data_IF_455610563115
#
_entry.id   IF_455610563115
#
_cell.length_a   1.000
_cell.length_b   1.000
_cell.length_c   1.000
_cell.angle_alpha   90.00
_cell.angle_beta   90.00
_cell.angle_gamma   90.00
#
_symmetry.space_group_name_H-M   'P 1'
#
loop_
_entity.id
_entity.type
_entity.pdbx_description
1 polymer ?
#
# COMPACT_ATOMS: atom_id res chain seq x y z
N UNK A 1 4.99 -17.07 29.75
CA UNK A 1 6.60 -17.12 28.96
C UNK A 1 7.02 -16.97 30.74
N UNK A 2 8.37 -17.42 31.51
CA UNK A 2 8.87 -16.91 32.46
C UNK A 2 9.66 -15.89 32.41
N UNK A 3 9.88 -15.49 33.11
CA UNK A 3 11.01 -14.15 33.21
C UNK A 3 12.47 -14.94 34.07
N UNK A 4 13.65 -14.17 33.50
CA UNK A 4 15.19 -14.99 33.51
C UNK A 4 15.57 -13.32 34.40
N UNK A 5 15.97 -13.39 35.77
CA UNK A 5 16.13 -12.25 36.57
C UNK A 5 17.99 -11.99 36.04
N UNK A 6 18.05 -10.74 36.13
CA UNK A 6 20.04 -10.83 36.80
C UNK A 6 20.32 -11.64 37.75
N UNK A 7 21.50 -11.69 37.86
CA UNK A 7 22.22 -12.71 38.80
C UNK A 7 22.52 -11.68 40.17
N UNK A 8 22.93 -10.14 39.64
CA UNK A 8 22.94 -9.54 40.89
C UNK A 8 22.08 -8.54 41.23
N UNK A 9 20.75 -8.68 40.39
CA UNK A 9 19.86 -7.55 40.61
C UNK A 9 18.06 -8.70 40.40
N UNK A 10 17.57 -9.41 41.19
CA UNK A 10 16.91 -10.08 41.28
C UNK A 10 15.28 -9.05 41.34
N UNK A 11 15.04 -7.48 40.78
CA UNK A 11 14.10 -6.98 40.01
C UNK A 11 14.54 -6.52 38.92
N UNK A 12 15.77 -7.13 38.14
CA UNK A 12 15.67 -6.38 36.84
C UNK A 12 15.50 -8.15 35.64
N UNK A 13 14.74 -7.89 35.71
CA UNK A 13 14.13 -9.00 34.37
C UNK A 13 15.13 -8.57 33.20
N UNK A 14 16.04 -9.58 32.80
CA UNK A 14 17.14 -9.48 31.68
C UNK A 14 16.24 -10.38 30.36
N UNK A 15 15.52 -10.99 30.28
CA UNK A 15 14.41 -11.83 29.33
C UNK A 15 13.52 -12.66 30.04
N UNK A 16 12.57 -12.99 28.88
CA UNK A 16 11.44 -14.17 29.05
C UNK A 16 11.95 -15.24 28.21
N UNK A 17 11.76 -16.76 28.99
CA UNK A 17 11.98 -17.45 28.60
C UNK A 17 10.57 -18.12 28.02
N UNK A 18 10.36 -18.52 26.96
CA UNK A 18 9.31 -18.96 26.71
C UNK A 18 9.08 -20.33 25.55
N UNK A 19 8.37 -21.21 25.50
CA UNK A 19 8.21 -22.25 23.96
C UNK A 19 7.18 -21.34 23.22
N UNK A 20 8.10 -21.56 22.14
CA UNK A 20 7.12 -20.37 20.96
C UNK A 20 6.64 -22.05 19.64
N UNK A 21 5.29 -22.37 19.71
CA UNK A 21 4.69 -22.88 18.86
C UNK A 21 4.06 -22.79 17.80
N UNK A 22 4.86 -22.75 16.49
CA UNK A 22 4.14 -22.34 15.27
C UNK A 22 3.32 -23.01 14.99
N UNK A 23 2.21 -22.88 14.96
CA UNK A 23 1.11 -24.10 14.23
C UNK A 23 0.94 -23.61 12.90
N UNK A 24 0.47 -24.68 12.17
CA UNK A 24 0.10 -24.36 10.55
C UNK A 24 -0.98 -23.84 10.62
N UNK A 25 -1.91 -23.43 11.29
CA UNK A 25 -3.15 -22.20 11.50
C UNK A 25 -2.52 -20.74 11.53
N UNK A 26 -2.33 -20.22 10.80
CA UNK A 26 -2.29 -18.29 10.65
C UNK A 26 -2.99 -18.57 12.04
N UNK A 27 -2.69 -17.34 12.83
CA UNK A 27 -3.05 -16.55 14.08
C UNK A 27 -3.53 -15.56 13.68
N UNK A 28 -4.36 -14.94 12.81
CA UNK A 28 -5.05 -13.64 12.69
C UNK A 28 -4.69 -13.07 13.93
N UNK A 29 -3.74 -12.21 14.12
CA UNK A 29 -4.41 -11.37 15.18
C UNK A 29 -5.42 -10.45 14.73
N UNK A 30 -6.37 -9.68 14.93
CA UNK A 30 -7.45 -9.07 14.65
C UNK A 30 -6.96 -7.41 14.79
N UNK A 31 -6.94 -6.53 14.13
CA UNK A 31 -6.47 -5.46 14.34
C UNK A 31 -8.08 -5.01 14.95
N UNK A 32 -7.72 -4.41 16.04
CA UNK A 32 -8.49 -3.99 16.88
C UNK A 32 -9.11 -2.41 16.43
N UNK A 33 -8.84 -1.86 15.56
CA UNK A 33 -8.70 -0.77 15.08
C UNK A 33 -10.24 -1.28 13.53
N UNK A 34 -11.41 -0.41 13.62
CA UNK A 34 -12.21 -0.56 12.33
C UNK A 34 -11.78 -0.20 11.59
N UNK A 35 -10.80 0.86 11.74
CA UNK A 35 -10.26 1.83 9.90
C UNK A 35 -8.75 1.53 10.09
N UNK A 36 -8.02 1.73 9.32
CA UNK A 36 -6.57 1.55 9.47
C UNK A 36 -6.14 2.91 9.96
N UNK A 37 -5.20 3.19 10.79
CA UNK A 37 -4.93 4.51 10.97
C UNK A 37 -3.48 5.02 10.27
N UNK A 38 -3.70 5.98 9.37
CA UNK A 38 -2.10 6.38 8.84
C UNK A 38 -1.33 7.07 9.86
N UNK A 39 -0.22 6.79 10.00
CA UNK A 39 0.79 7.34 10.73
C UNK A 39 1.08 8.65 10.37
N UNK A 40 1.72 9.63 11.91
CA UNK A 40 1.52 11.25 11.17
C UNK A 40 3.14 11.43 10.05
N UNK A 41 3.56 10.88 10.51
CA UNK A 41 4.94 10.66 9.92
C UNK A 41 5.26 10.07 8.18
N UNK A 42 3.58 9.28 7.89
CA UNK A 42 3.62 9.04 6.32
C UNK A 42 3.70 10.24 5.87
N UNK A 43 4.44 10.22 4.04
CA UNK A 43 4.73 11.37 3.88
C UNK A 43 4.15 11.41 2.91
N UNK A 44 3.78 12.61 2.43
CA UNK A 44 2.77 12.72 1.50
C UNK A 44 3.32 13.32 0.33
N UNK A 45 2.48 13.14 -0.73
CA UNK A 45 2.96 13.42 -2.58
C UNK A 45 3.70 14.49 -2.38
N UNK A 46 4.30 14.81 -3.65
CA UNK A 46 5.43 15.65 -3.65
C UNK A 46 5.08 16.51 -4.34
N UNK A 47 5.16 17.53 -3.38
CA UNK A 47 4.95 18.97 -3.36
C UNK A 47 6.11 19.62 -4.50
N UNK A 48 5.59 20.33 -5.82
CA UNK A 48 6.55 20.75 -6.23
C UNK A 48 6.55 20.03 -7.76
N UNK A 49 6.73 18.92 -7.83
CA UNK A 49 7.18 17.89 -9.07
C UNK A 49 5.06 17.90 -9.51
N UNK A 50 4.07 17.92 -8.45
CA UNK A 50 3.05 17.32 -8.50
C UNK A 50 2.81 16.15 -8.92
N UNK A 51 3.90 15.17 -9.06
CA UNK A 51 3.82 13.89 -9.10
C UNK A 51 2.35 13.26 -8.33
N UNK A 52 1.90 12.74 -8.81
CA UNK A 52 0.85 11.44 -7.90
C UNK A 52 1.48 10.44 -6.74
N UNK A 53 2.50 10.95 -5.66
CA UNK A 53 3.08 9.95 -4.66
C UNK A 53 2.55 9.23 -3.56
N UNK A 54 2.38 8.59 -2.89
CA UNK A 54 3.25 7.55 -2.93
C UNK A 54 2.58 6.39 -3.98
N UNK A 55 3.12 5.25 -4.25
CA UNK A 55 2.63 4.45 -5.26
C UNK A 55 1.74 3.65 -4.23
N UNK A 56 2.05 3.07 -2.93
CA UNK A 56 1.65 2.29 -2.37
C UNK A 56 1.90 2.15 -0.84
N UNK A 57 1.02 1.92 0.32
CA UNK A 57 1.04 1.40 1.67
C UNK A 57 1.50 0.47 2.24
N UNK A 58 2.29 0.37 3.40
CA UNK A 58 2.66 -0.74 4.05
C UNK A 58 2.41 -0.27 5.52
N UNK A 59 2.70 -0.77 6.60
CA UNK A 59 2.38 -0.87 8.02
C UNK A 59 4.19 -0.80 8.37
N UNK A 60 4.31 0.67 9.20
CA UNK A 60 4.83 0.83 9.24
C UNK A 60 5.55 1.66 10.82
N UNK A 61 4.35 1.50 11.66
CA UNK A 61 4.24 2.25 12.83
C UNK A 61 3.76 0.81 14.39
N UNK A 62 5.05 0.97 15.17
CA UNK A 62 5.30 0.02 16.12
C UNK A 62 5.21 -1.54 15.20
N UNK A 63 6.20 -1.29 14.76
CA UNK A 63 7.08 -2.61 13.66
C UNK A 63 8.04 -3.73 14.61
N UNK A 64 7.49 -4.50 15.47
CA UNK A 64 8.37 -5.43 16.22
C UNK A 64 9.18 -6.56 15.52
N UNK A 65 10.86 -5.78 15.13
CA UNK A 65 11.23 -6.83 14.45
C UNK A 65 12.64 -6.98 14.90
N UNK A 66 13.57 -7.88 14.26
CA UNK A 66 14.90 -8.45 15.05
C UNK A 66 16.03 -6.81 14.44
N UNK A 67 16.45 -6.70 15.40
CA UNK A 67 17.51 -5.61 15.73
C UNK A 67 19.05 -6.16 15.83
N UNK A 68 19.17 -6.41 14.69
CA UNK A 68 20.97 -7.10 14.70
C UNK A 68 21.95 -6.26 15.35
N UNK A 69 22.20 -5.35 15.72
CA UNK A 69 22.61 -3.85 16.26
C UNK A 69 23.21 -4.60 17.84
N UNK A 70 22.07 -4.91 18.55
CA UNK A 70 21.82 -5.14 19.50
C UNK A 70 22.42 -6.78 20.15
N UNK A 71 22.77 -6.93 21.44
CA UNK A 71 22.59 -8.59 22.28
C UNK A 71 23.43 -9.14 21.53
N UNK A 72 24.69 -8.87 20.38
CA UNK A 72 25.63 -9.88 19.75
C UNK A 72 24.49 -10.10 18.09
N UNK A 73 23.65 -9.43 18.05
CA UNK A 73 22.72 -9.75 16.82
C UNK A 73 21.53 -10.86 16.85
N UNK A 74 20.87 -10.51 18.81
CA UNK A 74 20.00 -11.41 18.65
C UNK A 74 18.75 -10.56 19.42
N UNK A 75 18.91 -9.59 19.19
CA UNK A 75 17.63 -8.22 19.92
C UNK A 75 16.45 -8.02 19.00
N UNK A 76 15.36 -7.89 19.46
CA UNK A 76 14.55 -7.47 19.04
C UNK A 76 13.62 -5.73 19.37
N UNK A 77 13.50 -5.08 18.66
CA UNK A 77 12.63 -3.86 18.66
C UNK A 77 11.66 -3.56 18.60
N UNK A 78 11.12 -2.57 18.77
CA UNK A 78 9.76 -2.31 18.37
C UNK A 78 10.10 -0.64 17.73
N UNK A 79 9.95 -0.51 16.47
CA UNK A 79 10.14 0.71 15.61
C UNK A 79 9.55 1.30 15.05
N UNK A 80 8.89 2.59 14.68
CA UNK A 80 8.42 3.07 14.05
C UNK A 80 9.23 4.04 13.09
N UNK A 81 8.28 4.34 11.68
CA UNK A 81 8.40 4.71 10.40
C UNK A 81 8.16 4.45 9.26
N UNK A 82 8.56 5.37 7.95
CA UNK A 82 8.15 4.75 6.53
C UNK A 82 9.43 3.66 5.95
N UNK A 83 10.51 3.81 6.85
CA UNK A 83 11.99 2.65 7.00
C UNK A 83 11.42 1.22 7.42
N UNK A 84 10.20 1.29 8.35
CA UNK A 84 10.06 -0.16 8.57
C UNK A 84 9.04 -0.05 7.57
N UNK A 85 8.30 0.40 6.76
CA UNK A 85 7.26 0.13 5.68
C UNK A 85 7.94 -0.36 4.23
N UNK A 86 9.05 0.33 3.65
CA UNK A 86 9.66 0.04 3.16
C UNK A 86 10.06 -1.47 2.62
N UNK A 87 10.92 -1.99 3.95
CA UNK A 87 11.31 -3.33 3.87
C UNK A 87 9.94 -4.53 3.58
N UNK A 88 8.92 -4.05 3.92
CA UNK A 88 7.81 -4.75 3.92
C UNK A 88 7.11 -4.87 2.47
N UNK A 89 7.19 -3.49 1.67
CA UNK A 89 7.29 -3.54 0.29
C UNK A 89 8.07 -4.53 -0.23
N UNK A 90 9.70 -4.45 0.10
CA UNK A 90 11.07 -5.30 -0.59
C UNK A 90 10.41 -6.61 -0.35
N UNK A 91 10.17 -7.28 0.64
CA UNK A 91 10.00 -8.33 0.97
C UNK A 91 8.64 -9.19 0.06
N UNK A 92 7.64 -8.42 0.02
CA UNK A 92 6.80 -8.87 -1.06
C UNK A 92 6.85 -9.09 -2.50
N UNK A 93 7.75 -7.88 -2.60
CA UNK A 93 8.61 -8.21 -4.14
C UNK A 93 9.59 -8.97 -4.10
N UNK A 94 9.80 -9.72 -3.12
CA UNK A 94 10.62 -10.88 -3.40
C UNK A 94 9.76 -12.16 -3.45
N UNK A 95 8.66 -12.14 -2.73
CA UNK A 95 7.69 -13.30 -2.75
C UNK A 95 7.24 -13.06 -4.10
N UNK A 96 6.84 -12.09 -4.48
CA UNK A 96 6.31 -12.23 -5.80
C UNK A 96 7.18 -12.81 -7.23
N UNK A 97 8.39 -12.04 -6.74
CA UNK A 97 9.47 -12.64 -7.58
C UNK A 97 9.54 -14.53 -7.63
N UNK A 98 9.31 -14.81 -6.76
CA UNK A 98 9.34 -16.22 -6.38
C UNK A 98 8.14 -16.94 -7.63
N UNK A 99 7.21 -15.99 -6.76
CA UNK A 99 5.67 -16.78 -7.53
C UNK A 99 5.63 -16.38 -8.95
N UNK A 100 6.37 -15.29 -9.68
CA UNK A 100 6.60 -15.08 -10.82
C UNK A 100 7.05 -15.98 -11.79
N UNK A 101 8.13 -17.22 -11.11
CA UNK A 101 8.96 -18.08 -11.61
C UNK A 101 8.34 -19.38 -11.67
N UNK A 102 7.52 -19.58 -10.63
CA UNK A 102 6.75 -20.62 -10.34
C UNK A 102 5.43 -20.36 -11.21
N UNK A 103 4.77 -19.47 -11.29
CA UNK A 103 3.70 -19.53 -12.10
C UNK A 103 3.60 -19.30 -13.58
N UNK A 104 5.43 -19.09 -14.47
CA UNK A 104 5.47 -18.84 -15.36
C UNK A 104 5.21 -17.40 -16.19
N UNK A 105 4.71 -16.46 -15.46
CA UNK A 105 4.15 -15.29 -15.74
C UNK A 105 5.33 -14.49 -16.42
N UNK A 106 6.61 -15.22 -16.66
CA UNK A 106 7.59 -14.65 -18.04
C UNK A 106 6.73 -14.56 -19.61
N UNK A 107 5.76 -15.42 -19.31
CA UNK A 107 4.55 -15.52 -20.81
C UNK A 107 3.50 -14.00 -20.90
N UNK A 108 3.61 -13.52 -19.83
CA UNK A 108 2.87 -12.30 -20.37
C UNK A 108 3.76 -10.94 -20.72
N UNK A 109 5.10 -11.18 -20.83
CA UNK A 109 6.29 -10.33 -21.79
C UNK A 109 6.48 -9.33 -20.74
N UNK A 110 5.66 -9.09 -19.39
CA UNK A 110 6.11 -7.86 -18.74
C UNK A 110 7.11 -8.57 -17.68
N UNK A 111 7.98 -7.50 -16.97
CA UNK A 111 9.52 -8.15 -16.40
C UNK A 111 8.70 -8.06 -14.48
N UNK A 112 9.44 -8.67 -14.19
CA UNK A 112 8.92 -9.00 -12.62
C UNK A 112 8.82 -7.82 -11.74
N UNK A 113 9.67 -6.92 -12.30
CA UNK A 113 9.01 -5.71 -11.55
C UNK A 113 7.61 -5.13 -12.08
N UNK A 114 7.65 -5.22 -13.02
CA UNK A 114 6.61 -4.53 -13.71
C UNK A 114 5.22 -4.93 -13.29
N UNK A 115 5.42 -6.40 -13.42
CA UNK A 115 4.51 -6.99 -12.76
C UNK A 115 3.80 -7.12 -11.32
N UNK A 116 4.98 -6.99 -10.77
CA UNK A 116 4.85 -6.80 -8.86
C UNK A 116 4.31 -5.20 -8.62
N UNK A 117 4.89 -4.45 -9.54
CA UNK A 117 4.30 -3.12 -9.19
C UNK A 117 2.14 -3.00 -9.32
N UNK A 118 2.36 -3.74 -10.76
CA UNK A 118 0.59 -4.00 -11.13
C UNK A 118 0.45 -4.14 -10.35
N UNK A 119 0.29 -5.72 -9.78
CA UNK A 119 -0.21 -6.37 -9.00
C UNK A 119 -0.49 -6.35 -7.71
N UNK A 120 0.82 -5.44 -7.21
CA UNK A 120 0.44 -4.88 -6.09
C UNK A 120 -0.34 -3.84 -5.56
N UNK A 121 -0.41 -2.93 -6.60
CA UNK A 121 -1.05 -1.81 -6.69
C UNK A 121 -2.28 -2.13 -6.87
N UNK A 122 -2.65 -2.98 -8.05
CA UNK A 122 -4.43 -3.55 -8.65
C UNK A 122 -4.77 -3.93 -7.63
N UNK A 123 -4.09 -4.58 -6.34
CA UNK A 123 -4.63 -5.57 -5.36
C UNK A 123 -4.93 -4.57 -4.19
N UNK A 124 -4.41 -3.83 -3.93
CA UNK A 124 -4.40 -2.88 -2.56
C UNK A 124 -5.21 -2.36 -2.07
N UNK A 125 -5.58 -2.54 -1.19
CA UNK A 125 -6.99 -2.29 -0.47
C UNK A 125 -6.79 -0.74 0.63
N UNK A 126 -7.70 0.32 -0.65
CA UNK A 126 -7.61 1.86 -0.17
C UNK A 126 -7.86 2.04 1.54
N UNK A 127 -6.84 2.68 2.32
CA UNK A 127 -7.23 2.80 4.22
C UNK A 127 -8.39 3.82 3.97
N UNK A 128 -9.01 3.68 4.52
CA UNK A 128 -10.42 4.88 5.47
C UNK A 128 -9.01 5.44 6.72
N UNK A 129 -10.20 6.48 6.92
CA UNK A 129 -9.99 7.33 7.80
C UNK A 129 -11.32 6.95 9.15
N UNK A 130 -12.22 6.69 8.47
CA UNK A 130 -13.88 6.30 8.77
C UNK A 130 -14.39 5.69 7.84
N UNK A 131 -15.89 5.45 8.31
CA UNK A 131 -16.98 4.91 7.43
C UNK A 131 -16.87 5.30 6.29
N UNK A 132 -17.08 6.79 5.90
CA UNK A 132 -17.24 8.24 4.80
C UNK A 132 -16.47 8.02 4.04
N UNK A 133 -14.82 8.40 4.99
CA UNK A 133 -13.81 9.18 4.23
C UNK A 133 -12.68 8.13 4.05
N UNK A 134 -11.92 8.66 3.12
CA UNK A 134 -10.65 7.70 2.88
C UNK A 134 -9.73 8.18 3.31
N UNK A 135 -8.16 8.25 4.05
CA UNK A 135 -7.05 8.91 3.50
C UNK A 135 -6.63 9.02 2.43
N UNK A 136 -6.40 10.30 1.98
CA UNK A 136 -5.67 11.16 0.71
C UNK A 136 -4.99 9.95 0.19
N UNK A 137 -5.09 10.50 -1.23
CA UNK A 137 -4.01 9.69 -1.99
C UNK A 137 -2.88 9.76 -2.01
N UNK A 138 -2.58 11.34 -2.16
CA UNK A 138 -1.44 11.57 -1.95
C UNK A 138 -0.48 11.18 -0.27
N UNK A 139 -1.19 10.66 0.40
CA UNK A 139 -0.79 10.04 1.41
C UNK A 139 -0.86 8.64 1.37
N UNK A 140 -1.73 7.68 0.63
CA UNK A 140 -1.21 6.29 0.43
C UNK A 140 -1.33 5.65 -0.41
N UNK A 141 -1.56 6.15 -2.06
CA UNK A 141 -1.40 6.29 -2.85
C UNK A 141 -2.64 4.92 -3.38
N UNK A 142 -2.32 3.74 -4.01
CA UNK A 142 -3.42 2.83 -4.34
C UNK A 142 -4.20 2.14 -3.09
N UNK A 143 -3.35 2.14 -2.07
CA UNK A 143 -3.59 1.96 -0.21
C UNK A 143 -3.13 0.81 -0.11
N UNK A 144 -3.09 0.04 0.71
CA UNK A 144 -2.29 -0.96 1.96
C UNK A 144 -2.24 -2.37 0.88
N UNK A 145 -0.66 -2.61 0.71
CA UNK A 145 -0.42 -3.68 -0.19
C UNK A 145 -0.86 -5.12 0.47
N UNK A 146 -1.03 -5.91 -0.37
CA UNK A 146 -1.65 -6.70 -0.10
C UNK A 146 -1.00 -8.26 -0.91
N UNK A 147 0.43 -9.00 -0.51
CA UNK A 147 0.99 -9.97 -1.13
C UNK A 147 0.06 -11.19 -1.59
N UNK A 148 -0.92 -11.95 -0.22
CA UNK A 148 -1.61 -12.51 -0.79
C UNK A 148 -2.41 -12.52 -2.02
N UNK A 149 -3.46 -11.08 -2.43
CA UNK A 149 -4.24 -10.74 -2.66
C UNK A 149 -3.31 -10.56 -3.92
N UNK A 150 -2.08 -10.38 -4.26
CA UNK A 150 -1.18 -9.73 -5.57
C UNK A 150 -1.01 -10.98 -6.40
N UNK A 151 -0.78 -12.24 -5.27
CA UNK A 151 -0.17 -13.43 -5.99
C UNK A 151 -1.38 -13.93 -6.59
N UNK A 152 -2.66 -14.54 -5.77
CA UNK A 152 -4.09 -15.13 -6.20
C UNK A 152 -4.92 -14.31 -6.85
N UNK A 153 -4.44 -13.35 -7.77
CA UNK A 153 -5.42 -12.18 -8.66
C UNK A 153 -5.45 -12.88 -10.04
N UNK A 154 -6.22 -12.80 -10.49
CA UNK A 154 -6.91 -13.58 -11.37
C UNK A 154 -6.51 -12.61 -13.00
N UNK A 155 -6.37 -11.08 -12.29
CA UNK A 155 -6.27 -10.17 -13.74
C UNK A 155 -5.83 -9.13 -12.79
N UNK A 156 -5.23 -8.23 -13.74
CA UNK A 156 -4.47 -6.99 -13.11
C UNK A 156 -4.68 -5.82 -14.41
N UNK A 157 -4.75 -4.55 -13.55
CA UNK A 157 -4.63 -3.29 -14.54
C UNK A 157 -3.15 -3.06 -14.83
N UNK A 158 -3.37 -2.55 -16.35
CA UNK A 158 -2.31 -2.08 -16.74
C UNK A 158 -2.60 -0.26 -17.59
N UNK A 159 -1.86 0.34 -16.83
CA UNK A 159 -2.17 1.84 -17.54
C UNK A 159 -1.49 2.02 -19.20
N UNK A 160 -1.46 2.50 -19.74
CA UNK A 160 -0.80 2.37 -21.13
C UNK A 160 -0.08 3.55 -21.12
N UNK A 161 1.11 3.53 -21.74
CA UNK A 161 2.06 5.07 -21.77
C UNK A 161 1.99 6.22 -21.99
N UNK A 162 0.93 6.36 -21.94
CA UNK A 162 0.68 7.59 -22.59
C UNK A 162 -0.07 8.30 -21.35
N UNK A 163 -0.61 7.37 -20.63
CA UNK A 163 -1.47 7.52 -19.15
C UNK A 163 -0.50 8.38 -18.35
N UNK A 164 0.44 7.82 -18.41
CA UNK A 164 1.77 8.04 -17.17
C UNK A 164 3.13 8.77 -18.02
N UNK A 165 2.72 9.99 -18.92
CA UNK A 165 4.11 10.53 -19.42
C UNK A 165 5.19 9.90 -20.11
N UNK A 166 4.94 8.28 -20.44
CA UNK A 166 5.64 7.98 -21.19
C UNK A 166 6.64 6.71 -20.49
N UNK A 167 6.55 6.50 -19.04
CA UNK A 167 6.79 5.61 -17.86
C UNK A 167 5.65 4.49 -18.05
N UNK A 168 6.14 3.44 -19.19
CA UNK A 168 5.38 2.02 -18.39
C UNK A 168 6.27 1.76 -17.89
N UNK A 169 5.95 1.76 -16.69
CA UNK A 169 6.48 1.11 -15.67
C UNK A 169 6.13 0.00 -14.91
N UNK A 170 4.72 -0.43 -14.79
CA UNK A 170 3.60 -1.28 -14.26
C UNK A 170 3.60 -0.56 -13.03
N UNK A 171 3.06 0.89 -12.98
CA UNK A 171 2.55 1.46 -12.05
C UNK A 171 0.78 2.02 -12.31
N UNK A 172 0.36 1.51 -11.50
CA UNK A 172 -1.49 1.32 -11.69
C UNK A 172 -2.38 3.02 -11.05
N UNK A 173 -1.87 4.18 -12.06
CA UNK A 173 -2.07 5.50 -11.55
C UNK A 173 -2.21 6.28 -12.82
N UNK A 174 -2.54 7.48 -13.00
CA UNK A 174 -2.61 8.31 -13.77
C UNK A 174 -2.81 9.74 -13.31
N UNK A 175 -2.12 10.81 -14.10
CA UNK A 175 -1.90 12.08 -13.59
C UNK A 175 -2.67 12.71 -14.77
N UNK A 176 -4.13 13.40 -14.95
CA UNK A 176 -4.61 13.60 -15.01
C UNK A 176 -4.49 15.03 -16.26
N UNK A 177 -3.62 15.72 -14.76
CA UNK A 177 -2.55 17.12 -15.06
C UNK A 177 -4.26 18.30 -14.84
N UNK A 178 -3.77 19.68 -15.08
CA UNK A 178 -4.56 20.62 -15.04
C UNK A 178 -5.55 20.73 -16.26
N UNK A 179 -6.70 20.85 -15.56
CA UNK A 179 -7.57 21.80 -16.88
C UNK A 179 -7.92 22.80 -17.03
N UNK A 180 -7.08 22.66 -18.09
CA UNK A 180 -6.84 24.71 -18.01
C UNK A 180 -8.35 25.30 -18.69
N UNK A 181 -8.85 24.40 -19.12
CA UNK A 181 -10.31 25.16 -20.21
C UNK A 181 -11.07 24.88 -18.94
N UNK A 182 -11.28 24.94 -17.93
CA UNK A 182 -12.18 24.66 -16.42
C UNK A 182 -13.23 23.80 -16.92
N UNK A 183 -13.39 22.55 -17.80
CA UNK A 183 -14.55 22.19 -18.24
C UNK A 183 -14.87 21.01 -17.85
N UNK A 184 -14.19 20.57 -16.42
CA UNK A 184 -14.48 19.73 -15.73
C UNK A 184 -14.52 17.77 -15.99
N UNK A 185 -14.18 17.94 -17.53
CA UNK A 185 -14.07 16.68 -18.75
C UNK A 185 -12.97 16.27 -18.60
N UNK A 186 -12.14 14.73 -18.11
CA UNK A 186 -11.03 14.05 -18.17
C UNK A 186 -11.50 12.79 -18.56
N UNK A 187 -10.81 12.09 -19.43
CA UNK A 187 -11.14 10.95 -19.89
C UNK A 187 -9.07 10.36 -20.37
N UNK A 188 -9.18 9.06 -19.92
CA UNK A 188 -8.08 7.98 -19.94
C UNK A 188 -8.35 6.79 -19.79
N UNK A 189 -7.72 5.46 -20.59
CA UNK A 189 -8.01 3.98 -20.87
C UNK A 189 -6.44 3.57 -19.74
N UNK A 190 -7.07 2.03 -19.49
CA UNK A 190 -6.59 1.22 -18.97
C UNK A 190 -6.98 0.13 -19.35
N UNK A 191 -5.80 -1.02 -19.18
CA UNK A 191 -6.02 -2.16 -20.17
C UNK A 191 -6.29 -3.15 -18.74
N UNK A 192 -7.10 -4.04 -18.87
CA UNK A 192 -7.19 -4.88 -17.78
C UNK A 192 -7.00 -6.02 -18.53
N UNK A 193 -5.84 -7.11 -17.62
CA UNK A 193 -5.07 -8.17 -18.17
C UNK A 193 -5.75 -9.45 -17.85
N UNK A 194 -6.56 -10.67 -17.90
CA UNK A 194 -6.43 -11.76 -17.34
C UNK A 194 -5.62 -13.04 -17.61
N UNK A 195 -5.08 -13.25 -16.13
CA UNK A 195 -4.33 -14.45 -15.87
C UNK A 195 -4.88 -15.37 -15.78
N UNK A 196 -5.82 -15.74 -15.61
CA UNK A 196 -6.79 -17.14 -15.44
C UNK A 196 -6.99 -17.60 -16.64
N UNK A 197 -6.65 -17.76 -17.60
CA UNK A 197 -6.84 -18.18 -18.91
C UNK A 197 -8.03 -18.47 -19.25
N UNK A 198 -9.13 -18.08 -18.87
CA UNK A 198 -10.85 -18.26 -19.15
C UNK A 198 -11.94 -17.23 -18.93
N UNK A 199 -12.40 -17.16 -19.47
CA UNK A 199 -13.44 -15.69 -19.62
C UNK A 199 -13.98 -15.40 -18.45
N UNK A 200 -13.93 -14.07 -18.12
CA UNK A 200 -14.24 -13.15 -16.96
C UNK A 200 -14.99 -11.81 -17.25
N UNK A 201 -15.67 -11.94 -16.15
CA UNK A 201 -16.89 -10.67 -16.27
C UNK A 201 -16.24 -9.92 -15.07
N UNK A 202 -16.27 -8.95 -15.23
CA UNK A 202 -15.91 -7.44 -14.45
C UNK A 202 -17.04 -6.36 -14.31
N UNK A 203 -17.54 -5.90 -13.06
CA UNK A 203 -18.11 -4.76 -12.44
C UNK A 203 -16.88 -3.61 -12.63
N UNK A 204 -17.22 -2.98 -13.55
CA UNK A 204 -16.48 -1.06 -13.12
C UNK A 204 -17.48 -0.27 -12.01
N UNK A 205 -16.96 0.17 -11.06
CA UNK A 205 -17.50 1.46 -10.40
C UNK A 205 -15.77 2.41 -10.05
N UNK A 206 -16.44 3.63 -9.67
CA UNK A 206 -15.49 4.86 -9.70
C UNK A 206 -16.23 5.37 -8.34
N UNK A 207 -15.55 5.75 -7.66
CA UNK A 207 -15.44 6.88 -6.48
C UNK A 207 -14.74 7.95 -6.62
N UNK A 208 -15.24 8.88 -6.09
CA UNK A 208 -13.95 10.45 -6.23
C UNK A 208 -14.38 10.80 -5.08
N UNK A 209 -13.05 11.56 -5.20
CA UNK A 209 -12.81 12.23 -4.07
C UNK A 209 -12.09 13.44 -3.95
N UNK A 210 -12.22 15.10 -3.72
CA UNK A 210 -11.53 15.91 -3.47
C UNK A 210 -10.31 15.61 -1.88
N UNK A 211 -10.22 16.47 -1.75
CA UNK A 211 -8.60 16.86 -0.79
C UNK A 211 -9.32 17.96 -0.22
N UNK A 212 -9.82 17.19 1.23
CA UNK A 212 -10.70 17.80 2.14
C UNK A 212 -9.54 19.14 2.37
N UNK A 213 -10.12 20.08 3.42
CA UNK A 213 -9.36 21.49 3.29
C UNK A 213 -10.06 22.05 4.78
N UNK A 214 -9.12 22.54 5.65
CA UNK A 214 -9.22 23.19 7.24
C UNK A 214 -8.93 24.27 7.21
N UNK A 215 -9.29 25.38 8.01
CA UNK A 215 -8.84 26.56 8.56
C UNK A 215 -8.30 26.44 9.76
N UNK A 216 -6.80 27.23 9.78
CA UNK A 216 -6.47 27.08 11.29
C UNK A 216 -6.08 28.67 11.05
N UNK A 217 -6.23 29.91 12.33
CA UNK A 217 -5.89 30.98 12.31
C UNK A 217 -6.07 31.83 11.49
N UNK A 218 -7.22 31.26 10.06
CA UNK A 218 -7.73 31.81 9.28
C UNK A 218 -6.80 31.51 8.01
N UNK A 219 -5.52 30.76 7.80
CA UNK A 219 -4.77 30.59 6.81
C UNK A 219 -5.69 29.33 6.25
N UNK A 220 -5.45 28.60 4.94
CA UNK A 220 -6.05 27.27 4.53
C UNK A 220 -5.00 26.17 4.30
N UNK A 221 -5.52 25.11 5.28
CA UNK A 221 -4.32 23.91 5.05
C UNK A 221 -5.06 22.73 4.38
N UNK A 222 -4.14 21.49 3.70
CA UNK A 222 -5.16 20.37 3.12
C UNK A 222 -5.00 19.56 4.37
N UNK A 223 -5.81 18.68 4.25
CA UNK A 223 -6.22 18.23 5.53
C UNK A 223 -6.06 16.67 5.17
N UNK A 224 -6.16 15.93 6.18
CA UNK A 224 -5.38 14.28 6.10
C UNK A 224 -6.63 13.72 5.01
N UNK A 225 -7.91 13.97 5.49
CA UNK A 225 -8.85 12.86 4.74
C UNK A 225 -9.07 13.39 3.63
N UNK A 226 -10.16 12.96 3.24
CA UNK A 226 -10.75 13.62 1.51
C UNK A 226 -12.30 13.88 2.11
N UNK A 227 -12.63 14.70 0.85
CA UNK A 227 -14.31 14.89 0.94
C UNK A 227 -15.04 13.84 -0.60
N UNK A 228 -16.22 13.37 -0.10
CA UNK A 228 -16.85 12.85 -1.28
C UNK A 228 -16.79 13.74 -2.27
N UNK A 229 -16.66 12.97 -4.00
CA UNK A 229 -16.79 14.21 -4.93
C UNK A 229 -18.27 13.34 -5.36
N UNK A 230 -18.99 13.78 -6.11
CA UNK A 230 -20.11 13.72 -7.27
C UNK A 230 -19.88 13.95 -8.65
N UNK A 231 -19.55 12.98 -9.57
CA UNK A 231 -19.25 12.88 -10.20
C UNK A 231 -20.28 11.94 -11.34
N UNK A 232 -20.01 12.38 -12.68
CA UNK A 232 -20.67 11.62 -13.90
C UNK A 232 -19.01 10.51 -14.87
N UNK A 233 -19.54 9.60 -14.65
CA UNK A 233 -18.58 8.45 -15.33
C UNK A 233 -19.44 8.12 -16.07
N UNK A 234 -18.75 7.67 -17.91
CA UNK A 234 -19.36 7.29 -19.30
C UNK A 234 -17.90 6.46 -19.15
N UNK A 235 -18.44 4.82 -19.22
CA UNK A 235 -17.70 3.64 -19.63
C UNK A 235 -17.55 3.70 -21.18
N UNK A 236 -16.81 3.69 -22.08
CA UNK A 236 -16.18 3.40 -23.39
C UNK A 236 -15.96 1.83 -23.72
N UNK A 237 -16.22 1.74 -24.61
CA UNK A 237 -15.96 -0.08 -25.12
C UNK A 237 -14.74 -0.07 -25.77
#
# INVERSE_FOLDING_TARGET
AEPVYDKNDSSKVLYYKGRMKVSADAAVIPDSAEYMTMSSFASWGVPGSLELKPEITAPGGNIYSVNGLEQGGKGYENMSGTSMAAPQIAGMSALFAQHYQAAGLSKTNRSVRHLAQSLLMSTATPAREDATHYWSVLKQGAGVANIGAAITADSYVWMADSANKGASDGKVKVELGEDAAKNGTYSFSFDLYDLSGTEQTYDLSASFFTQAMTTIGGDRYLDEATAPLVANVTYGS
#
